data_IF_686679526257
#
_entry.id   IF_686679526257
#
_cell.length_a   1.000
_cell.length_b   1.000
_cell.length_c   1.000
_cell.angle_alpha   90.00
_cell.angle_beta   90.00
_cell.angle_gamma   90.00
#
_symmetry.space_group_name_H-M   'P 1'
#
loop_
_entity.id
_entity.type
_entity.pdbx_description
1 polymer ?
#
# COMPACT_ATOMS: atom_id res chain seq x y z
N UNK A 1 -64.69 -11.51 -50.31
CA UNK A 1 -63.77 -11.23 -52.15
C UNK A 1 -63.04 -10.30 -51.62
N UNK A 2 -61.48 -10.36 -52.44
CA UNK A 2 -60.09 -9.94 -52.18
C UNK A 2 -60.40 -8.73 -51.33
N UNK A 3 -59.33 -8.52 -50.72
CA UNK A 3 -58.47 -7.57 -50.32
C UNK A 3 -58.55 -5.98 -50.91
N UNK A 4 -58.26 -4.98 -49.68
CA UNK A 4 -57.53 -3.68 -49.62
C UNK A 4 -57.89 -3.15 -48.28
N UNK A 5 -57.00 -2.98 -47.08
CA UNK A 5 -56.36 -1.51 -47.06
C UNK A 5 -55.43 -1.79 -45.54
N UNK A 6 -54.21 -1.10 -45.79
CA UNK A 6 -53.38 -0.95 -44.57
C UNK A 6 -53.50 0.13 -43.60
N UNK A 7 -52.78 -0.02 -42.36
CA UNK A 7 -52.32 0.73 -41.57
C UNK A 7 -53.13 1.92 -41.08
N UNK A 8 -53.45 1.93 -40.14
CA UNK A 8 -53.03 3.35 -38.83
C UNK A 8 -52.68 3.03 -37.88
N UNK A 9 -51.14 3.78 -38.05
CA UNK A 9 -50.32 3.59 -37.02
C UNK A 9 -50.25 4.52 -35.49
N UNK A 10 -51.16 4.25 -34.55
CA UNK A 10 -50.76 5.31 -33.62
C UNK A 10 -49.52 6.05 -32.82
N UNK A 11 -49.55 6.96 -33.02
CA UNK A 11 -48.43 7.45 -32.71
C UNK A 11 -47.95 7.78 -31.42
N UNK A 12 -47.41 6.79 -30.19
CA UNK A 12 -47.16 7.09 -28.70
C UNK A 12 -45.90 8.01 -28.97
N UNK A 13 -46.05 8.93 -28.57
CA UNK A 13 -44.48 9.89 -28.26
C UNK A 13 -43.96 8.98 -26.86
N UNK A 14 -42.93 8.17 -26.95
CA UNK A 14 -41.92 8.33 -25.51
C UNK A 14 -41.18 8.62 -25.62
N UNK A 15 -41.38 9.74 -24.42
CA UNK A 15 -40.48 10.59 -24.41
C UNK A 15 -39.16 9.60 -23.83
N UNK A 16 -37.98 9.26 -24.13
CA UNK A 16 -37.14 8.68 -23.98
C UNK A 16 -35.86 9.87 -23.79
N UNK A 17 -36.04 9.39 -21.86
CA UNK A 17 -34.59 10.57 -21.29
C UNK A 17 -33.83 9.69 -21.92
N UNK A 18 -32.93 10.26 -22.49
CA UNK A 18 -31.34 9.80 -22.88
C UNK A 18 -30.84 9.85 -21.67
N UNK A 19 -30.31 9.53 -20.53
CA UNK A 19 -29.30 9.10 -19.49
C UNK A 19 -28.06 9.35 -20.95
N UNK A 20 -27.31 10.71 -21.09
CA UNK A 20 -26.37 10.84 -21.80
C UNK A 20 -25.17 10.13 -21.30
N UNK A 21 -24.86 9.37 -21.57
CA UNK A 21 -23.51 8.18 -21.54
C UNK A 21 -22.33 9.08 -21.98
N UNK A 22 -21.77 9.49 -21.10
CA UNK A 22 -20.42 10.11 -22.05
C UNK A 22 -19.96 9.54 -22.00
N UNK A 23 -20.08 9.30 -23.40
CA UNK A 23 -18.52 8.60 -24.67
C UNK A 23 -17.95 9.33 -24.11
N UNK A 24 -17.00 8.70 -23.21
CA UNK A 24 -15.24 8.92 -23.02
C UNK A 24 -14.59 8.68 -23.99
N UNK A 25 -13.97 9.79 -24.54
CA UNK A 25 -13.41 9.80 -25.67
C UNK A 25 -11.75 9.04 -25.04
N UNK A 26 -11.34 8.50 -25.47
CA UNK A 26 -10.14 7.93 -25.82
C UNK A 26 -8.85 9.31 -25.70
N UNK A 27 -7.82 9.71 -24.31
CA UNK A 27 -6.80 10.75 -24.72
C UNK A 27 -6.24 9.86 -25.55
N UNK A 28 -5.62 10.66 -26.41
CA UNK A 28 -4.00 10.43 -27.51
C UNK A 28 -3.22 10.92 -26.60
N UNK A 29 -2.00 10.13 -26.88
CA UNK A 29 -0.37 10.44 -26.22
C UNK A 29 0.64 9.80 -27.64
N UNK A 30 1.61 10.52 -27.31
CA UNK A 30 2.54 10.47 -28.30
C UNK A 30 4.00 10.54 -26.96
N UNK A 31 4.37 9.11 -27.76
CA UNK A 31 5.30 8.73 -26.27
C UNK A 31 6.86 8.45 -26.81
N UNK A 32 8.01 9.55 -27.01
CA UNK A 32 8.90 9.55 -27.14
C UNK A 32 10.10 9.16 -26.33
N UNK A 33 11.09 8.14 -26.66
CA UNK A 33 12.49 7.72 -25.30
C UNK A 33 13.31 7.38 -26.25
N UNK A 34 14.18 8.22 -25.49
CA UNK A 34 15.49 8.50 -26.19
C UNK A 34 16.84 7.67 -25.37
N UNK A 35 17.48 6.80 -25.63
CA UNK A 35 18.30 6.10 -24.60
C UNK A 35 19.59 5.92 -25.23
N UNK A 36 20.62 5.69 -24.91
CA UNK A 36 21.73 5.39 -25.49
C UNK A 36 22.09 3.79 -25.31
N UNK A 37 21.02 2.85 -26.54
CA UNK A 37 21.21 1.44 -26.06
C UNK A 37 20.99 1.16 -27.12
N UNK A 38 21.58 1.05 -28.76
CA UNK A 38 20.92 0.47 -29.79
C UNK A 38 21.15 -0.79 -29.82
N UNK A 39 19.98 -1.35 -30.84
CA UNK A 39 19.18 -3.02 -31.39
C UNK A 39 19.11 -3.40 -29.31
N UNK A 40 18.29 -2.24 -28.81
CA UNK A 40 16.82 -2.72 -27.77
C UNK A 40 15.01 -2.95 -28.11
N UNK A 41 14.41 -3.27 -26.98
CA UNK A 41 12.75 -3.43 -27.14
C UNK A 41 12.17 -2.84 -26.08
N UNK A 42 11.63 -1.77 -26.05
CA UNK A 42 10.83 -1.05 -25.06
C UNK A 42 9.88 -1.53 -25.03
N UNK A 43 8.80 -2.03 -23.77
CA UNK A 43 7.94 -2.77 -23.63
C UNK A 43 6.94 -1.34 -22.29
N UNK A 44 5.86 -1.40 -22.76
CA UNK A 44 5.13 -0.29 -22.06
C UNK A 44 3.99 -1.22 -21.59
N UNK A 45 4.05 -1.11 -20.23
CA UNK A 45 3.37 -2.32 -19.12
C UNK A 45 2.21 -1.51 -18.47
N UNK A 46 0.91 -1.81 -18.52
CA UNK A 46 -0.16 -1.40 -18.10
C UNK A 46 -1.09 -2.46 -17.38
N UNK A 47 -0.95 -1.98 -16.29
CA UNK A 47 -2.10 -2.97 -15.20
C UNK A 47 -3.39 -2.51 -15.04
N UNK A 48 -4.62 -3.41 -16.00
CA UNK A 48 -5.73 -2.71 -16.04
C UNK A 48 -6.48 -4.01 -14.61
N UNK A 49 -6.84 -3.60 -13.66
CA UNK A 49 -7.45 -4.71 -12.57
C UNK A 49 -6.52 -5.84 -12.76
N UNK A 50 -6.74 -7.15 -13.03
CA UNK A 50 -6.77 -8.10 -13.05
C UNK A 50 -5.72 -8.65 -14.61
N UNK A 51 -5.67 -7.43 -15.61
CA UNK A 51 -4.76 -7.71 -16.65
C UNK A 51 -3.93 -7.34 -16.63
N UNK A 52 -2.89 -7.26 -17.56
CA UNK A 52 -1.47 -7.22 -17.63
C UNK A 52 -1.54 -6.49 -19.20
N UNK A 53 -1.50 -5.51 -20.01
CA UNK A 53 -1.51 -4.70 -21.20
C UNK A 53 0.39 -5.09 -21.29
N UNK A 54 0.66 -5.38 -22.36
CA UNK A 54 1.77 -5.44 -23.43
C UNK A 54 2.30 -4.60 -23.98
N UNK A 55 2.49 -3.70 -24.52
CA UNK A 55 2.88 -3.61 -25.77
C UNK A 55 4.60 -3.01 -26.25
N UNK A 56 5.20 -3.52 -27.29
CA UNK A 56 6.19 -3.38 -27.05
C UNK A 56 6.93 -2.64 -28.65
N UNK A 57 7.88 -2.03 -28.91
CA UNK A 57 8.94 -1.02 -29.84
C UNK A 57 9.68 -1.63 -29.72
N UNK A 58 10.56 -1.80 -31.03
CA UNK A 58 11.67 -2.34 -31.23
C UNK A 58 12.71 -0.78 -31.92
N UNK A 59 13.92 -0.74 -31.35
CA UNK A 59 14.87 0.59 -31.84
C UNK A 59 16.03 0.03 -32.07
N UNK A 60 16.45 0.38 -33.37
CA UNK A 60 17.99 -0.17 -34.15
C UNK A 60 19.10 0.94 -33.03
N UNK A 61 18.53 2.40 -33.06
CA UNK A 61 19.99 3.05 -32.76
C UNK A 61 19.78 3.90 -31.38
N UNK A 62 18.22 3.31 -30.57
CA UNK A 62 17.99 3.55 -29.25
C UNK A 62 16.60 4.65 -29.13
N UNK A 63 16.29 5.27 -30.17
CA UNK A 63 15.29 6.15 -30.60
C UNK A 63 13.91 5.21 -30.66
N UNK A 64 13.14 5.38 -29.44
CA UNK A 64 11.82 4.64 -29.51
C UNK A 64 10.90 5.87 -29.86
N UNK A 65 9.61 5.68 -30.76
CA UNK A 65 8.32 6.56 -30.51
C UNK A 65 6.54 5.55 -30.88
N UNK A 66 6.00 5.78 -30.52
CA UNK A 66 4.61 5.14 -30.60
C UNK A 66 3.77 6.75 -30.15
N UNK A 67 2.52 6.50 -30.74
CA UNK A 67 1.13 6.83 -30.89
C UNK A 67 0.15 6.01 -30.05
N UNK A 68 -0.54 6.45 -29.05
CA UNK A 68 -1.07 5.40 -28.27
C UNK A 68 -2.97 6.11 -27.88
N UNK A 69 -3.92 5.46 -27.53
CA UNK A 69 -4.78 6.05 -26.70
C UNK A 69 -5.14 5.15 -25.85
N UNK A 70 -5.43 5.95 -24.41
CA UNK A 70 -5.94 5.44 -22.94
C UNK A 70 -6.87 6.23 -22.81
N UNK A 71 -8.21 5.42 -22.17
CA UNK A 71 -9.79 5.50 -21.77
C UNK A 71 -9.41 7.15 -20.72
N UNK A 72 -8.49 6.99 -20.10
CA UNK A 72 -8.10 7.81 -18.51
C UNK A 72 -6.84 7.80 -18.42
N UNK A 73 -6.53 8.94 -17.85
CA UNK A 73 -4.88 9.07 -17.63
C UNK A 73 -4.60 7.99 -16.50
N UNK A 74 -3.32 7.17 -16.61
CA UNK A 74 -3.05 6.26 -15.65
C UNK A 74 -1.69 6.10 -16.12
N UNK A 75 -1.41 5.16 -14.70
CA UNK A 75 0.32 5.02 -14.57
C UNK A 75 1.02 3.95 -15.33
N UNK A 76 1.98 3.82 -16.35
CA UNK A 76 2.55 2.65 -16.82
C UNK A 76 3.68 2.80 -16.20
N UNK A 77 4.74 1.65 -16.95
CA UNK A 77 5.89 1.19 -16.70
C UNK A 77 6.56 1.24 -18.19
N UNK A 78 7.92 1.60 -17.82
CA UNK A 78 8.70 1.25 -19.40
C UNK A 78 9.61 0.25 -19.43
N UNK A 79 9.93 -0.70 -19.32
CA UNK A 79 11.17 -1.81 -19.13
C UNK A 79 12.04 -1.97 -20.65
N UNK A 80 13.47 -1.29 -20.84
CA UNK A 80 14.26 -1.68 -21.51
C UNK A 80 15.03 -2.81 -22.17
N UNK A 81 15.10 -3.85 -22.42
CA UNK A 81 15.46 -4.78 -22.84
C UNK A 81 16.48 -4.98 -24.19
N UNK A 82 16.83 -6.05 -24.31
CA UNK A 82 18.12 -6.56 -25.63
C UNK A 82 16.47 -6.93 -26.61
N UNK A 83 16.84 -6.41 -27.76
CA UNK A 83 15.95 -6.71 -28.88
C UNK A 83 15.67 -7.95 -28.59
N UNK A 84 15.96 -9.13 -29.07
CA UNK A 84 15.58 -10.63 -28.88
C UNK A 84 15.05 -11.11 -27.76
N UNK A 85 15.09 -10.50 -26.71
CA UNK A 85 14.27 -10.74 -25.41
C UNK A 85 12.56 -10.52 -25.85
N UNK A 86 12.08 -11.97 -24.96
CA UNK A 86 10.34 -11.92 -25.46
C UNK A 86 10.09 -11.84 -24.03
N UNK A 87 8.72 -11.28 -24.14
CA UNK A 87 8.20 -10.41 -23.08
C UNK A 87 7.84 -11.73 -21.91
N UNK A 88 7.91 -12.92 -21.81
CA UNK A 88 7.60 -13.96 -20.90
C UNK A 88 9.16 -14.22 -20.00
N UNK A 89 10.52 -13.54 -20.57
CA UNK A 89 11.75 -13.33 -19.30
C UNK A 89 11.57 -12.15 -19.36
N UNK A 90 10.66 -11.04 -19.17
CA UNK A 90 11.19 -9.67 -18.27
C UNK A 90 10.99 -10.14 -16.98
N UNK A 91 11.69 -9.62 -16.04
CA UNK A 91 11.68 -9.53 -14.19
C UNK A 91 11.06 -7.70 -14.61
N UNK A 92 9.60 -7.94 -14.20
CA UNK A 92 8.64 -6.63 -14.26
C UNK A 92 9.09 -6.08 -12.92
N UNK A 93 10.53 -6.54 -11.59
CA UNK A 93 10.87 -5.40 -11.20
C UNK A 93 11.80 -4.15 -11.61
N UNK A 94 11.16 -2.87 -11.12
CA UNK A 94 11.59 -1.90 -11.41
C UNK A 94 11.54 -1.35 -12.98
N UNK A 95 10.45 -1.37 -13.19
CA UNK A 95 10.28 -0.44 -14.34
C UNK A 95 10.38 0.93 -14.06
N UNK A 96 10.66 1.61 -15.21
CA UNK A 96 10.64 3.20 -15.51
C UNK A 96 9.17 3.71 -15.13
N UNK A 97 8.73 4.31 -14.26
CA UNK A 97 7.23 5.18 -13.81
C UNK A 97 7.01 5.96 -15.26
N UNK A 98 5.58 6.06 -15.99
CA UNK A 98 4.92 7.13 -16.69
C UNK A 98 3.51 7.24 -16.48
N UNK A 99 3.29 8.02 -16.37
CA UNK A 99 1.81 8.79 -16.72
C UNK A 99 1.39 8.53 -18.28
N UNK A 100 0.53 7.91 -18.41
CA UNK A 100 -0.45 7.84 -20.11
C UNK A 100 -1.45 9.10 -20.10
N UNK A 101 -0.80 10.16 -20.81
CA UNK A 101 -1.62 11.28 -20.67
C UNK A 101 -1.69 12.29 -22.40
N UNK A 102 -2.98 12.57 -21.59
CA UNK A 102 -3.15 13.73 -23.49
C UNK A 102 -2.02 14.22 -23.69
N UNK A 103 -0.95 14.68 -24.73
CA UNK A 103 -0.14 15.18 -25.09
C UNK A 103 1.23 14.42 -25.73
N UNK A 104 3.00 14.77 -25.51
CA UNK A 104 3.82 14.63 -25.92
C UNK A 104 4.55 14.32 -24.64
N UNK A 105 4.89 12.99 -24.03
CA UNK A 105 5.51 12.65 -23.59
C UNK A 105 6.67 12.49 -23.76
N UNK A 106 7.49 12.98 -22.88
CA UNK A 106 9.31 12.43 -23.32
C UNK A 106 10.36 11.83 -21.97
N UNK A 107 11.16 10.82 -22.55
CA UNK A 107 12.18 10.33 -21.48
C UNK A 107 13.77 9.75 -22.65
N UNK A 108 14.32 11.00 -22.05
CA UNK A 108 15.67 10.94 -22.12
C UNK A 108 16.73 10.34 -20.94
N UNK A 109 17.39 9.63 -21.52
CA UNK A 109 18.59 9.04 -20.89
C UNK A 109 19.78 9.25 -21.19
N UNK A 110 21.13 9.71 -21.11
CA UNK A 110 22.40 9.55 -21.05
C UNK A 110 23.30 8.18 -20.88
N UNK A 111 22.80 7.04 -20.00
CA UNK A 111 22.58 6.10 -19.87
C UNK A 111 22.31 4.78 -20.87
N UNK A 112 22.93 3.58 -20.77
CA UNK A 112 22.19 2.23 -21.56
C UNK A 112 20.89 1.99 -20.47
N UNK A 113 20.37 2.44 -19.85
CA UNK A 113 19.59 2.03 -19.32
C UNK A 113 18.00 3.60 -18.56
N UNK A 114 17.25 2.93 -18.40
CA UNK A 114 16.08 3.68 -18.26
C UNK A 114 16.18 4.56 -16.89
N UNK A 115 16.98 3.92 -16.09
CA UNK A 115 17.78 4.84 -14.66
C UNK A 115 18.18 5.89 -14.64
N UNK A 116 17.78 7.06 -14.05
CA UNK A 116 17.89 8.32 -14.33
C UNK A 116 17.76 8.75 -15.03
N UNK A 117 16.86 8.60 -15.63
CA UNK A 117 15.87 9.54 -17.20
C UNK A 117 15.33 10.95 -16.46
N UNK A 118 15.77 11.61 -17.48
CA UNK A 118 14.68 12.93 -17.26
C UNK A 118 13.43 12.39 -18.03
N UNK A 119 12.53 13.02 -17.27
CA UNK A 119 10.76 12.59 -17.79
C UNK A 119 10.05 14.08 -17.69
N UNK A 120 9.42 14.14 -18.78
CA UNK A 120 8.28 15.34 -19.09
C UNK A 120 7.54 15.27 -20.06
N UNK A 121 7.40 16.39 -20.70
CA UNK A 121 6.41 17.26 -21.41
C UNK A 121 4.62 16.91 -21.67
N UNK A 122 4.26 16.36 -20.01
CA UNK A 122 3.16 16.07 -19.94
C UNK A 122 3.22 17.01 -18.35
N UNK A 123 1.96 17.21 -18.19
CA UNK A 123 1.83 17.66 -16.30
C UNK A 123 2.11 16.76 -15.58
N UNK A 124 1.23 15.89 -15.70
CA UNK A 124 1.46 14.42 -14.51
C UNK A 124 3.11 13.66 -14.51
N UNK A 125 3.44 13.79 -16.07
CA UNK A 125 5.14 13.33 -16.11
C UNK A 125 5.52 14.31 -15.57
N UNK A 126 5.99 15.61 -15.65
CA UNK A 126 6.83 16.32 -15.53
C UNK A 126 6.41 17.11 -13.58
N UNK A 127 5.93 16.20 -12.78
CA UNK A 127 4.82 16.08 -11.69
C UNK A 127 6.10 14.87 -10.51
N UNK A 128 5.82 13.44 -12.18
CA UNK A 128 6.85 12.51 -11.40
C UNK A 128 8.03 12.44 -11.82
N UNK A 129 8.67 13.18 -12.57
CA UNK A 129 10.16 13.71 -12.30
C UNK A 129 10.60 14.75 -11.21
N UNK A 130 9.83 15.99 -10.90
CA UNK A 130 10.08 16.79 -9.83
C UNK A 130 9.93 16.03 -8.95
N UNK A 131 9.02 15.19 -8.27
CA UNK A 131 8.60 14.34 -7.46
C UNK A 131 9.64 13.58 -6.76
N UNK A 132 9.82 12.39 -8.04
CA UNK A 132 11.26 11.56 -7.85
C UNK A 132 12.52 12.32 -7.59
N UNK A 133 12.90 12.92 -8.27
CA UNK A 133 13.82 14.21 -8.06
C UNK A 133 14.62 14.45 -6.72
N UNK A 134 13.45 14.94 -6.17
CA UNK A 134 13.27 15.32 -4.71
C UNK A 134 13.91 14.34 -4.24
N UNK A 135 13.20 13.35 -4.17
CA UNK A 135 13.55 12.18 -2.82
C UNK A 135 14.51 11.17 -3.65
N UNK A 136 15.32 11.52 -5.02
CA UNK A 136 16.10 10.27 -5.26
C UNK A 136 17.34 10.75 -3.93
N UNK A 137 18.30 11.82 -3.92
CA UNK A 137 19.27 11.55 -2.37
C UNK A 137 18.38 10.83 -1.07
N UNK A 138 17.38 11.60 -0.72
CA UNK A 138 16.86 10.41 0.38
C UNK A 138 16.75 9.12 0.11
N UNK A 139 16.68 8.67 -0.85
CA UNK A 139 16.34 7.27 -1.01
C UNK A 139 17.69 6.34 -1.26
N UNK A 140 18.58 6.95 -1.97
CA UNK A 140 20.16 6.89 -2.57
C UNK A 140 20.71 6.56 -1.23
N UNK A 141 20.89 7.21 -0.02
CA UNK A 141 21.03 7.60 1.09
C UNK A 141 20.77 6.60 1.94
N UNK A 142 19.57 6.13 1.84
CA UNK A 142 18.44 5.26 2.86
C UNK A 142 18.82 3.52 2.43
N UNK A 143 19.11 3.68 1.16
CA UNK A 143 19.55 2.50 0.42
C UNK A 143 20.75 1.86 0.82
N UNK A 144 22.20 3.01 1.25
CA UNK A 144 23.06 2.96 1.60
C UNK A 144 23.46 2.61 2.70
N UNK A 145 22.17 3.09 3.84
CA UNK A 145 22.19 2.72 5.13
C UNK A 145 21.65 1.50 5.58
N UNK A 146 21.15 1.06 4.36
CA UNK A 146 20.37 -0.70 4.73
C UNK A 146 21.49 -0.94 4.62
N UNK A 147 22.00 -0.91 3.38
CA UNK A 147 23.73 -2.17 3.41
C UNK A 147 24.77 -1.76 4.48
N UNK A 148 24.68 -0.78 5.14
CA UNK A 148 25.56 -1.02 5.79
C UNK A 148 25.07 -1.39 7.15
N UNK A 149 23.83 -1.61 7.50
CA UNK A 149 23.56 -2.34 8.28
C UNK A 149 23.48 -3.55 8.54
N UNK A 150 23.30 -3.83 7.20
CA UNK A 150 23.36 -5.30 7.44
C UNK A 150 25.04 -6.12 7.59
N UNK A 151 26.23 -5.18 7.00
CA UNK A 151 27.32 -5.33 7.02
C UNK A 151 27.65 -5.36 8.74
N UNK A 152 27.13 -4.43 9.38
CA UNK A 152 27.31 -4.32 10.86
C UNK A 152 26.90 -5.53 11.69
N UNK A 153 25.58 -5.97 11.03
CA UNK A 153 24.80 -6.66 11.82
C UNK A 153 25.54 -8.40 11.77
N UNK A 154 26.23 -8.27 10.52
CA UNK A 154 27.08 -9.39 10.21
C UNK A 154 28.30 -9.14 11.02
N UNK A 155 28.78 -8.38 11.07
CA UNK A 155 29.98 -7.77 12.03
C UNK A 155 29.86 -7.97 13.85
N UNK A 156 28.47 -8.41 14.17
CA UNK A 156 27.57 -7.86 15.23
C UNK A 156 27.79 -6.65 16.18
N UNK A 157 28.07 -5.41 14.94
CA UNK A 157 28.43 -4.36 15.74
C UNK A 157 26.87 -3.67 16.22
N UNK A 158 26.99 -3.40 17.37
CA UNK A 158 25.66 -3.35 17.79
C UNK A 158 25.54 -1.65 18.19
N UNK A 159 26.85 -0.79 18.50
CA UNK A 159 26.76 0.67 18.38
C UNK A 159 26.73 0.75 17.18
N UNK A 160 27.06 0.82 15.74
CA UNK A 160 27.50 1.09 14.46
C UNK A 160 25.95 0.72 14.21
N UNK A 161 24.90 -0.29 14.20
CA UNK A 161 23.69 -1.05 13.71
C UNK A 161 22.39 0.07 15.03
N UNK A 162 22.99 0.83 16.16
CA UNK A 162 22.14 2.05 16.19
C UNK A 162 22.38 3.24 15.82
N UNK A 163 23.65 3.86 15.72
CA UNK A 163 23.75 4.84 15.16
C UNK A 163 23.19 5.25 13.53
N UNK A 164 23.00 3.89 12.56
CA UNK A 164 22.55 3.68 11.39
C UNK A 164 21.08 4.11 11.65
N UNK A 165 20.70 3.32 12.75
CA UNK A 165 19.08 3.15 12.40
C UNK A 165 18.85 4.65 13.15
N UNK A 166 19.65 5.73 14.26
CA UNK A 166 19.45 6.69 14.32
C UNK A 166 19.38 7.80 12.67
N UNK A 167 20.41 7.77 11.70
CA UNK A 167 20.22 8.13 10.72
C UNK A 167 19.35 7.91 9.68
N UNK A 168 19.28 6.75 9.89
CA UNK A 168 17.68 6.30 9.13
C UNK A 168 16.53 7.31 9.07
N UNK A 169 16.25 7.15 10.53
CA UNK A 169 15.37 7.31 11.05
C UNK A 169 15.01 9.39 10.80
N UNK A 170 16.17 9.59 10.98
CA UNK A 170 15.81 11.13 10.31
C UNK A 170 16.22 11.44 8.96
N UNK A 171 16.61 10.72 8.07
CA UNK A 171 16.00 11.26 6.51
C UNK A 171 14.96 10.29 6.39
N UNK A 172 14.00 8.89 7.21
CA UNK A 172 12.67 8.72 6.71
C UNK A 172 12.02 10.06 7.27
N UNK A 173 12.29 10.69 8.09
CA UNK A 173 11.47 12.24 8.61
C UNK A 173 11.86 13.16 7.61
N UNK A 174 12.92 13.41 7.14
CA UNK A 174 12.82 13.98 5.97
C UNK A 174 12.31 13.97 4.32
N UNK A 175 11.98 12.10 4.26
CA UNK A 175 11.84 12.48 2.91
C UNK A 175 9.99 12.18 3.57
N UNK A 176 9.61 12.13 4.51
CA UNK A 176 7.87 12.09 4.81
C UNK A 176 7.28 13.62 4.76
N UNK A 177 8.53 14.04 5.27
CA UNK A 177 8.35 15.72 5.52
C UNK A 177 8.21 16.62 3.71
N UNK A 178 9.65 16.00 2.63
CA UNK A 178 9.51 16.49 1.54
C UNK A 178 7.78 15.98 0.49
N UNK A 179 7.51 14.32 1.18
CA UNK A 179 6.62 13.83 0.26
C UNK A 179 5.04 15.01 0.86
N UNK A 180 5.11 15.12 1.93
CA UNK A 180 4.16 15.86 2.60
C UNK A 180 4.18 17.56 1.77
N UNK A 181 5.27 18.07 1.79
CA UNK A 181 5.03 19.26 1.22
C UNK A 181 5.08 18.91 -0.69
N UNK A 182 5.12 18.27 -1.25
CA UNK A 182 4.90 18.04 -2.41
C UNK A 182 3.26 17.95 -2.85
N UNK A 183 2.50 17.15 -2.15
CA UNK A 183 1.60 16.80 -1.72
C UNK A 183 0.37 17.94 -1.53
N UNK A 184 1.35 19.02 -0.47
CA UNK A 184 0.58 20.15 -0.09
C UNK A 184 0.40 21.08 -1.11
N UNK A 185 1.49 21.37 -2.21
CA UNK A 185 1.81 22.12 -3.37
C UNK A 185 1.12 21.83 -4.60
N UNK A 186 0.95 20.22 -4.73
CA UNK A 186 0.22 20.11 -6.27
C UNK A 186 -0.94 19.06 -5.45
N UNK A 187 -2.10 19.69 -5.24
CA UNK A 187 -3.53 19.00 -4.90
C UNK A 187 -4.28 18.63 -5.98
N UNK A 188 -4.05 19.06 -6.72
CA UNK A 188 -4.05 18.47 -8.39
C UNK A 188 -3.60 17.45 -9.30
N UNK A 189 -2.49 16.73 -8.16
CA UNK A 189 -1.50 16.10 -9.32
C UNK A 189 -1.57 14.73 -8.92
N UNK A 190 -2.00 13.90 -10.25
CA UNK A 190 -1.69 11.97 -10.27
C UNK A 190 -0.69 11.55 -9.29
N UNK A 191 0.12 12.32 -8.91
CA UNK A 191 1.20 11.91 -7.88
C UNK A 191 1.02 12.09 -6.50
N UNK A 192 0.59 13.40 -6.23
CA UNK A 192 0.05 13.75 -5.16
C UNK A 192 -1.22 12.37 -4.88
N UNK A 193 -2.21 11.90 -5.98
CA UNK A 193 -3.05 10.85 -5.60
C UNK A 193 -2.09 9.80 -5.20
N UNK A 194 -1.25 9.31 -6.20
CA UNK A 194 -0.81 7.78 -5.81
C UNK A 194 -0.17 8.02 -4.48
N UNK A 195 0.53 9.16 -3.63
CA UNK A 195 1.07 9.10 -2.39
C UNK A 195 0.17 8.74 -1.88
N UNK A 196 -1.29 9.45 -1.86
CA UNK A 196 -2.26 9.46 -0.35
C UNK A 196 -3.07 7.77 -0.89
N UNK A 197 -2.97 7.33 -2.03
CA UNK A 197 -3.99 5.95 -2.04
C UNK A 197 -2.78 5.15 -1.99
N UNK A 198 -0.89 5.36 -1.61
CA UNK A 198 -0.36 3.82 -1.14
C UNK A 198 0.60 4.36 0.53
N UNK A 199 0.20 5.17 1.01
CA UNK A 199 0.64 5.90 2.15
C UNK A 199 0.25 5.41 3.46
N UNK A 200 -1.07 5.20 3.26
CA UNK A 200 -1.88 5.30 4.68
C UNK A 200 -2.76 3.73 4.73
N UNK A 201 -2.38 2.96 5.64
CA UNK A 201 -3.62 2.32 5.74
C UNK A 201 -5.29 2.90 6.14
N UNK A 202 -5.88 2.72 5.59
CA UNK A 202 -7.59 3.28 5.55
C UNK A 202 -7.93 2.77 6.86
N UNK A 203 -7.76 2.00 7.33
CA UNK A 203 -8.42 1.86 8.37
C UNK A 203 -8.05 1.75 9.32
N UNK A 204 -6.96 1.86 9.80
CA UNK A 204 -6.11 2.56 11.07
C UNK A 204 -6.05 4.08 10.96
N UNK A 205 -6.35 5.14 10.11
CA UNK A 205 -5.91 5.93 9.82
C UNK A 205 -7.25 6.60 8.83
N UNK A 206 -8.59 6.31 9.01
CA UNK A 206 -9.30 6.79 7.63
C UNK A 206 -9.79 8.14 8.01
N UNK A 207 -10.04 8.91 9.70
CA UNK A 207 -10.30 10.12 9.63
C UNK A 207 -9.20 11.11 8.94
N UNK A 208 -7.58 10.55 8.84
CA UNK A 208 -6.67 11.15 8.26
C UNK A 208 -6.73 11.10 6.37
N UNK A 209 -7.21 10.20 6.39
CA UNK A 209 -7.34 9.81 4.51
C UNK A 209 -8.22 10.92 4.08
N UNK A 210 -9.55 10.56 5.22
CA UNK A 210 -10.79 11.73 4.27
C UNK A 210 -10.21 13.21 4.00
N UNK A 211 -9.43 13.31 5.38
CA UNK A 211 -8.81 15.01 5.12
C UNK A 211 -7.93 15.19 4.21
N UNK A 212 -7.07 14.61 3.87
CA UNK A 212 -6.25 14.76 2.66
C UNK A 212 -7.15 14.42 1.52
N UNK A 213 -8.08 13.58 1.32
CA UNK A 213 -8.82 13.32 -0.05
C UNK A 213 -9.29 14.37 0.06
N UNK A 214 -10.11 14.98 0.71
CA UNK A 214 -10.77 16.43 0.73
C UNK A 214 -9.92 17.46 0.01
N UNK A 215 -8.48 17.36 0.12
CA UNK A 215 -7.61 18.36 -0.33
C UNK A 215 -7.44 18.49 -1.90
N UNK A 216 -7.77 17.09 -2.35
CA UNK A 216 -7.23 16.95 -3.73
C UNK A 216 -8.45 17.92 -4.30
N UNK A 217 -7.75 18.16 -5.59
CA UNK A 217 -8.09 18.97 -6.35
C UNK A 217 -9.41 17.97 -7.35
N UNK A 218 -10.31 18.88 -7.36
CA UNK A 218 -11.56 18.04 -8.15
C UNK A 218 -11.80 17.61 -9.24
N UNK A 219 -10.41 17.71 -9.91
CA UNK A 219 -9.84 17.00 -11.21
C UNK A 219 -9.78 15.51 -10.79
N UNK A 220 -8.88 15.71 -9.48
CA UNK A 220 -8.14 14.12 -9.33
C UNK A 220 -9.79 13.50 -8.46
N UNK A 221 -10.28 14.29 -8.00
CA UNK A 221 -11.35 13.46 -6.58
C UNK A 221 -12.86 12.93 -8.07
N UNK A 222 -13.20 13.46 -9.30
CA UNK A 222 -13.61 13.23 -10.40
C UNK A 222 -13.66 12.28 -11.63
N UNK A 223 -11.86 11.89 -11.33
CA UNK A 223 -11.56 11.01 -11.95
C UNK A 223 -12.04 9.58 -11.53
N UNK A 224 -11.63 8.90 -12.50
CA UNK A 224 -11.94 7.17 -12.43
C UNK A 224 -11.27 6.51 -11.07
N UNK A 225 -10.34 6.63 -11.28
CA UNK A 225 -9.25 6.49 -9.92
C UNK A 225 -9.49 7.00 -8.30
N UNK A 226 -9.90 8.35 -8.47
CA UNK A 226 -10.43 9.57 -7.36
C UNK A 226 -11.88 8.51 -7.13
N UNK A 227 -12.94 8.42 -7.73
CA UNK A 227 -13.87 7.99 -7.58
C UNK A 227 -13.64 6.61 -7.05
N UNK A 228 -13.11 5.60 -8.03
CA UNK A 228 -12.61 4.37 -7.30
C UNK A 228 -12.51 4.32 -5.62
N UNK A 229 -11.29 4.97 -5.53
CA UNK A 229 -10.60 5.39 -4.21
C UNK A 229 -11.57 5.97 -3.16
N UNK A 230 -12.70 7.23 -3.25
CA UNK A 230 -13.72 7.58 -2.55
C UNK A 230 -14.44 6.29 -2.57
N UNK A 231 -14.84 5.04 -3.46
CA UNK A 231 -16.10 4.02 -2.93
C UNK A 231 -15.06 3.20 -1.84
N UNK A 232 -13.81 3.05 -2.30
CA UNK A 232 -12.98 2.02 -1.45
C UNK A 232 -12.72 2.66 0.17
N UNK A 233 -12.43 4.05 0.10
CA UNK A 233 -12.02 4.82 1.32
C UNK A 233 -13.86 4.88 2.43
N UNK A 234 -14.85 5.30 1.50
CA UNK A 234 -16.04 4.91 2.48
C UNK A 234 -16.53 3.49 2.02
N UNK A 235 -16.46 2.68 2.16
CA UNK A 235 -16.42 1.03 2.27
C UNK A 235 -15.49 0.24 3.08
N UNK A 236 -14.44 1.19 3.45
CA UNK A 236 -13.35 0.33 4.22
C UNK A 236 -13.81 0.68 5.89
N UNK A 237 -13.95 -0.16 6.46
CA UNK A 237 -14.50 -0.27 8.22
C UNK A 237 -13.05 0.53 8.86
N UNK A 238 -13.87 1.37 9.69
CA UNK A 238 -12.65 2.02 10.75
C UNK A 238 -12.04 0.62 11.84
N UNK A 239 -11.07 1.23 11.97
CA UNK A 239 -10.38 0.40 13.54
C UNK A 239 -9.00 1.63 14.03
N UNK A 240 -9.21 2.60 13.79
CA UNK A 240 -8.96 3.95 14.25
C UNK A 240 -8.83 3.79 15.97
N UNK A 241 -7.79 4.77 16.03
CA UNK A 241 -8.21 5.53 17.85
C UNK A 241 -9.34 5.62 17.84
N UNK A 242 -9.94 5.37 18.87
CA UNK A 242 -11.53 5.74 19.90
C UNK A 242 -12.53 4.68 18.84
N UNK A 243 -12.25 3.96 17.77
CA UNK A 243 -13.48 2.84 17.45
C UNK A 243 -13.37 1.67 17.82
N UNK A 244 -14.80 0.79 18.18
CA UNK A 244 -14.96 0.04 18.27
C UNK A 244 -14.71 -1.04 18.03
N UNK A 245 -13.53 -2.02 18.88
CA UNK A 245 -12.89 -2.91 17.91
C UNK A 245 -14.01 -3.92 17.06
N UNK A 246 -13.14 -4.08 16.02
CA UNK A 246 -14.56 -5.25 15.31
C UNK A 246 -14.14 -6.85 16.06
N UNK A 247 -15.36 -7.08 16.89
CA UNK A 247 -15.23 -8.59 17.21
C UNK A 247 -15.60 -10.04 15.92
N UNK A 248 -14.23 -10.91 16.33
CA UNK A 248 -14.02 -11.89 15.86
C UNK A 248 -13.87 -13.43 16.80
N UNK A 249 -13.72 -14.85 16.51
CA UNK A 249 -13.51 -15.41 17.21
C UNK A 249 -12.83 -16.52 16.10
N UNK A 250 -12.11 -17.36 16.90
CA UNK A 250 -10.67 -18.00 16.33
C UNK A 250 -10.24 -19.30 16.92
N UNK A 251 -9.56 -20.24 16.49
CA UNK A 251 -8.86 -21.66 17.22
C UNK A 251 -8.37 -21.20 18.45
N UNK A 252 -8.13 -21.53 19.64
CA UNK A 252 -6.55 -21.81 20.50
C UNK A 252 -6.01 -22.98 20.11
N UNK A 253 -4.56 -22.92 20.32
CA UNK A 253 -4.14 -24.40 20.33
C UNK A 253 -4.41 -25.47 20.87
N UNK A 254 -5.86 -25.42 21.49
CA UNK A 254 -6.37 -26.84 22.04
C UNK A 254 -8.06 -27.33 21.26
N UNK A 255 -8.21 -26.00 19.97
CA UNK A 255 -9.10 -26.26 18.93
C UNK A 255 -10.10 -25.70 19.76
N UNK A 256 -9.96 -25.51 20.62
CA UNK A 256 -11.27 -24.28 21.12
C UNK A 256 -11.94 -22.70 20.66
N UNK A 257 -12.92 -22.35 19.93
CA UNK A 257 -13.33 -20.97 19.38
C UNK A 257 -12.74 -19.94 20.87
N UNK A 258 -12.39 -19.10 20.87
CA UNK A 258 -11.68 -18.07 21.87
C UNK A 258 -12.25 -16.61 20.68
N UNK A 259 -13.44 -16.08 21.45
CA UNK A 259 -13.72 -14.74 20.63
C UNK A 259 -13.31 -13.57 21.41
N UNK A 260 -12.59 -12.27 20.38
CA UNK A 260 -12.23 -11.21 21.46
C UNK A 260 -13.26 -10.64 22.36
N UNK A 261 -14.69 -10.94 22.22
CA UNK A 261 -15.35 -9.87 23.16
C UNK A 261 -15.53 -10.92 24.40
N UNK A 262 -15.38 -12.06 24.24
CA UNK A 262 -14.73 -12.59 25.90
C UNK A 262 -13.77 -12.13 26.77
N UNK A 263 -13.05 -11.17 26.07
CA UNK A 263 -12.21 -9.91 27.21
C UNK A 263 -12.83 -8.91 27.24
N UNK A 264 -13.98 -8.27 26.72
CA UNK A 264 -14.34 -7.40 27.37
C UNK A 264 -14.30 -7.02 29.14
N UNK A 265 -14.11 -6.26 29.52
CA UNK A 265 -13.83 -5.43 31.20
C UNK A 265 -12.74 -5.23 31.03
N UNK A 266 -11.45 -5.78 30.94
CA UNK A 266 -10.19 -5.47 30.32
C UNK A 266 -10.04 -4.60 29.61
N UNK A 267 -7.97 -4.30 30.00
CA UNK A 267 -7.21 -3.38 28.95
C UNK A 267 -6.98 -4.77 28.06
N UNK A 268 -6.89 -5.16 26.76
CA UNK A 268 -6.49 -6.02 26.06
C UNK A 268 -5.47 -5.57 24.87
N UNK A 269 -4.17 -6.02 25.06
CA UNK A 269 -3.43 -6.01 23.80
C UNK A 269 -3.83 -6.68 22.94
N UNK A 270 -4.34 -6.65 21.74
CA UNK A 270 -4.60 -7.91 20.50
C UNK A 270 -3.46 -7.50 19.65
N UNK A 271 -2.56 -8.87 19.71
CA UNK A 271 -1.59 -9.17 19.13
C UNK A 271 -0.91 -9.90 17.75
N UNK A 272 -1.00 -9.59 16.86
CA UNK A 272 -1.30 -9.94 15.45
C UNK A 272 -0.01 -10.31 14.94
N UNK A 273 0.94 -11.39 15.13
CA UNK A 273 2.48 -11.99 15.21
C UNK A 273 2.49 -13.32 14.14
N UNK A 274 3.85 -13.62 13.83
CA UNK A 274 3.60 -15.21 13.54
C UNK A 274 5.22 -15.54 13.98
N UNK A 275 5.15 -17.32 14.26
CA UNK A 275 6.55 -18.03 14.52
C UNK A 275 7.78 -17.92 13.63
N UNK A 276 7.49 -17.51 12.10
CA UNK A 276 8.83 -16.90 11.27
C UNK A 276 8.80 -15.45 11.27
N UNK A 277 7.59 -14.28 11.95
CA UNK A 277 8.39 -13.38 11.92
C UNK A 277 9.37 -12.65 12.77
N UNK A 278 10.71 -12.60 12.46
CA UNK A 278 11.95 -12.35 13.01
C UNK A 278 11.45 -10.82 13.94
N UNK A 279 11.11 -10.05 13.10
CA UNK A 279 10.49 -8.66 14.01
C UNK A 279 9.75 -8.92 15.65
N UNK A 280 8.60 -9.63 15.18
CA UNK A 280 8.00 -10.19 16.29
C UNK A 280 8.32 -10.70 17.42
N UNK A 281 9.31 -11.90 17.18
CA UNK A 281 10.43 -12.31 18.19
C UNK A 281 11.18 -11.32 18.79
N UNK A 282 11.65 -10.71 18.12
CA UNK A 282 12.17 -9.66 18.80
C UNK A 282 11.69 -8.72 19.94
N UNK A 283 10.50 -8.49 19.45
CA UNK A 283 9.79 -7.78 20.47
C UNK A 283 8.87 -8.45 21.69
N UNK A 284 8.66 -10.02 21.57
CA UNK A 284 8.10 -10.60 22.15
C UNK A 284 8.72 -10.56 23.92
N UNK A 285 10.27 -10.52 24.11
CA UNK A 285 10.30 -10.18 25.33
C UNK A 285 9.70 -9.34 25.93
N UNK A 286 9.52 -7.71 25.13
CA UNK A 286 9.23 -6.82 25.60
C UNK A 286 7.50 -6.72 26.01
N UNK A 287 6.72 -7.49 25.00
CA UNK A 287 5.35 -8.21 25.49
C UNK A 287 5.40 -8.97 26.44
N UNK A 288 6.34 -9.78 26.51
CA UNK A 288 6.11 -10.87 27.97
C UNK A 288 6.68 -9.73 29.42
N UNK A 289 7.68 -8.49 29.13
CA UNK A 289 7.73 -7.94 30.48
C UNK A 289 6.57 -7.35 30.63
N UNK A 290 5.70 -6.82 29.81
CA UNK A 290 4.24 -6.16 29.57
C UNK A 290 3.28 -7.08 30.65
N UNK A 291 3.08 -8.23 29.86
CA UNK A 291 2.46 -8.61 30.91
C UNK A 291 2.43 -9.55 31.89
N UNK A 292 3.75 -9.63 32.55
CA UNK A 292 3.84 -10.51 33.64
C UNK A 292 3.80 -8.90 34.61
N UNK A 293 4.04 -7.63 34.19
CA UNK A 293 3.78 -6.69 34.79
C UNK A 293 2.35 -6.00 35.44
N UNK A 294 1.79 -6.18 34.33
CA UNK A 294 0.36 -5.73 34.20
C UNK A 294 -0.72 -6.41 34.55
N UNK A 295 -0.63 -7.97 33.83
CA UNK A 295 -2.12 -9.30 34.28
C UNK A 295 -2.62 -9.12 35.21
N UNK A 296 -1.95 -8.62 36.28
CA UNK A 296 -2.80 -8.76 37.46
C UNK A 296 -3.56 -7.39 38.20
N UNK A 297 -3.08 -6.56 36.98
CA UNK A 297 -3.89 -4.78 37.18
C UNK A 297 -5.02 -4.74 36.09
N UNK A 298 -6.03 -5.76 35.91
CA UNK A 298 -7.02 -5.94 34.85
C UNK A 298 -6.42 -5.85 33.02
N UNK A 299 -4.87 -6.60 32.96
CA UNK A 299 -4.65 -6.06 31.37
C UNK A 299 -4.38 -7.72 31.02
N UNK A 300 -4.57 -7.85 30.17
CA UNK A 300 -4.52 -9.61 29.69
C UNK A 300 -4.01 -8.71 28.12
N UNK A 301 -3.90 -9.87 26.95
CA UNK A 301 -3.26 -10.20 25.71
C UNK A 301 -3.96 -10.79 25.13
N UNK A 302 -4.12 -11.04 23.78
CA UNK A 302 -4.90 -11.68 22.91
C UNK A 302 -3.96 -12.21 21.52
N UNK A 303 -2.91 -13.27 21.79
CA UNK A 303 -2.46 -13.01 20.38
C UNK A 303 -2.96 -13.78 19.66
N UNK A 304 -2.67 -13.20 18.03
CA UNK A 304 -3.32 -13.83 16.83
C UNK A 304 -2.29 -14.29 15.94
N UNK A 305 -2.00 -15.48 15.97
CA UNK A 305 -1.13 -15.64 15.06
C UNK A 305 -1.68 -15.56 13.37
N UNK A 306 -0.26 -15.18 12.58
CA UNK A 306 -0.18 -16.24 11.10
C UNK A 306 0.41 -16.65 10.62
N UNK A 307 0.42 -18.04 11.67
CA UNK A 307 1.07 -19.49 10.80
C UNK A 307 0.09 -20.08 10.34
N UNK A 308 0.83 -20.44 9.64
CA UNK A 308 0.00 -22.14 8.85
C UNK A 308 0.49 -23.11 9.35
N UNK A 309 1.20 -23.04 10.06
CA UNK A 309 1.97 -24.55 10.85
C UNK A 309 1.37 -24.70 12.43
N UNK A 310 0.83 -25.51 12.74
CA UNK A 310 0.42 -25.42 14.30
C UNK A 310 1.47 -25.50 14.85
N UNK A 311 2.39 -27.01 14.35
CA UNK A 311 3.55 -27.11 14.99
C UNK A 311 4.68 -25.88 15.39
N UNK A 312 5.27 -25.47 14.09
CA UNK A 312 5.35 -24.16 14.17
C UNK A 312 5.33 -22.95 15.37
N UNK A 313 4.07 -22.91 15.27
CA UNK A 313 3.33 -21.34 16.35
C UNK A 313 3.14 -21.96 17.10
N UNK A 314 2.70 -23.71 18.23
CA UNK A 314 2.86 -23.52 19.43
C UNK A 314 4.78 -23.89 20.08
N UNK A 315 5.82 -24.23 19.25
CA UNK A 315 6.98 -23.94 19.53
C UNK A 315 7.27 -22.94 19.96
N UNK A 316 6.82 -21.66 19.21
CA UNK A 316 7.28 -20.36 19.16
C UNK A 316 6.64 -20.00 20.60
N UNK A 317 4.80 -20.58 20.26
CA UNK A 317 4.52 -20.19 22.11
C UNK A 317 5.28 -20.51 23.52
N UNK A 318 6.13 -21.54 23.54
CA UNK A 318 6.40 -21.79 24.56
C UNK A 318 7.69 -21.36 24.61
N UNK A 319 8.76 -21.13 23.30
CA UNK A 319 10.22 -20.84 23.22
C UNK A 319 10.21 -19.47 23.82
N UNK A 320 9.17 -18.90 23.37
CA UNK A 320 9.25 -16.73 23.88
C UNK A 320 8.45 -17.09 25.42
N UNK A 321 7.94 -17.80 25.97
CA UNK A 321 6.99 -18.20 26.91
C UNK A 321 5.72 -16.69 27.23
N UNK A 322 5.04 -17.00 25.65
CA UNK A 322 3.75 -16.45 25.59
C UNK A 322 2.45 -17.32 26.25
N UNK A 323 2.50 -16.75 27.65
CA UNK A 323 1.55 -17.36 28.35
C UNK A 323 0.11 -17.00 28.52
N UNK A 324 -0.04 -15.61 27.51
CA UNK A 324 -1.41 -15.67 27.59
C UNK A 324 -2.13 -15.79 26.29
N UNK A 325 -3.59 -15.81 26.15
CA UNK A 325 -4.60 -16.55 25.16
C UNK A 325 -3.51 -16.16 23.91
N UNK A 326 -3.85 -17.33 23.00
CA UNK A 326 -3.44 -17.31 21.94
C UNK A 326 -3.90 -18.18 20.88
N UNK A 327 -4.83 -17.23 19.68
CA UNK A 327 -5.79 -17.90 18.64
C UNK A 327 -4.68 -17.96 17.15
N UNK A 328 -5.29 -18.62 16.08
CA UNK A 328 -4.86 -18.74 15.03
C UNK A 328 -5.91 -19.52 14.02
N UNK A 329 -6.49 -19.14 12.77
CA UNK A 329 -6.83 -19.96 11.65
C UNK A 329 -6.36 -20.82 11.16
N UNK A 330 -4.47 -20.81 11.08
CA UNK A 330 -3.65 -21.02 10.67
C UNK A 330 -3.51 -21.22 8.77
N UNK A 331 -4.47 -19.51 8.50
CA UNK A 331 -4.40 -19.33 7.54
C UNK A 331 -3.48 -18.52 7.11
N UNK A 332 -2.42 -18.04 7.58
CA UNK A 332 -1.24 -17.17 7.37
C UNK A 332 -1.92 -16.21 7.08
N UNK A 333 -1.74 -15.17 6.01
CA UNK A 333 -2.28 -13.39 5.54
C UNK A 333 -3.22 -13.70 5.01
N UNK A 334 -4.24 -15.17 5.01
CA UNK A 334 -5.35 -15.11 4.54
C UNK A 334 -6.19 -15.57 6.20
N UNK A 335 -5.62 -14.81 7.71
CA UNK A 335 -6.66 -15.21 8.48
C UNK A 335 -7.63 -13.76 8.61
N UNK A 336 -8.60 -14.77 8.59
CA UNK A 336 -9.89 -13.54 8.66
C UNK A 336 -10.04 -12.20 9.59
N UNK A 337 -8.98 -12.95 11.09
CA UNK A 337 -8.57 -11.31 11.73
C UNK A 337 -7.68 -10.00 11.26
N UNK A 338 -6.87 -10.74 10.53
CA UNK A 338 -6.25 -10.05 9.55
C UNK A 338 -6.60 -8.90 8.91
N UNK A 339 -7.49 -9.81 8.38
CA UNK A 339 -8.25 -8.87 6.94
C UNK A 339 -8.92 -7.82 7.60
N UNK A 340 -9.93 -8.31 9.00
CA UNK A 340 -11.08 -7.94 9.61
C UNK A 340 -10.14 -6.17 10.24
N UNK A 341 -8.96 -6.33 10.97
CA UNK A 341 -8.28 -5.27 11.75
C UNK A 341 -7.49 -4.33 9.94
N UNK A 342 -7.12 -4.95 8.99
CA UNK A 342 -6.72 -4.30 7.70
C UNK A 342 -5.07 -4.68 8.22
N UNK A 343 -4.88 -5.56 8.98
CA UNK A 343 -3.31 -5.97 9.15
C UNK A 343 -2.45 -6.14 7.55
N UNK A 344 -1.53 -5.21 7.16
CA UNK A 344 -0.12 -5.66 6.05
C UNK A 344 0.68 -5.75 6.35
N UNK A 345 1.37 -5.80 8.11
CA UNK A 345 2.75 -6.31 8.32
C UNK A 345 2.28 -6.31 9.33
N UNK A 346 3.40 -7.26 10.01
CA UNK A 346 3.57 -8.04 11.46
C UNK A 346 5.14 -7.52 11.95
N UNK A 347 5.29 -7.22 13.63
CA UNK A 347 4.11 -7.04 14.36
C UNK A 347 3.23 -6.24 14.27
N UNK A 348 2.02 -6.21 14.43
CA UNK A 348 1.01 -5.09 14.37
C UNK A 348 -0.19 -5.57 15.72
N UNK A 349 0.26 -4.52 16.84
CA UNK A 349 -0.98 -4.61 17.91
C UNK A 349 -2.38 -3.35 18.00
N UNK A 350 -2.90 -3.92 19.01
CA UNK A 350 -4.10 -3.28 18.88
C UNK A 350 -4.46 -2.72 20.71
N UNK A 351 -4.19 -1.92 21.18
CA UNK A 351 -4.28 -1.59 22.88
C UNK A 351 -6.18 -1.05 22.67
N UNK A 352 -6.58 -1.97 23.40
CA UNK A 352 -8.27 -1.95 23.53
C UNK A 352 -8.76 -1.87 25.14
N UNK A 353 -9.24 -0.78 25.45
CA UNK A 353 -10.25 -0.44 26.61
C UNK A 353 -11.06 -1.51 27.42
N UNK A 354 -11.71 -1.73 28.47
CA UNK A 354 -12.83 -2.28 29.04
C UNK A 354 -14.07 -2.49 28.37
N UNK A 355 -14.41 -1.01 27.60
CA UNK A 355 -15.77 -0.95 26.83
C UNK A 355 -15.22 -1.54 25.15
N UNK A 356 -14.11 -1.87 24.89
CA UNK A 356 -14.11 -2.26 23.53
C UNK A 356 -13.12 -1.32 22.83
N UNK A 357 -12.94 -0.01 22.99
CA UNK A 357 -12.64 0.72 22.02
C UNK A 357 -10.67 1.00 22.02
N UNK A 358 -10.51 0.97 20.50
CA UNK A 358 -9.20 1.32 20.46
C UNK A 358 -8.88 2.15 21.00
N UNK A 359 -7.43 2.23 22.03
CA UNK A 359 -7.07 3.46 22.74
C UNK A 359 -5.58 3.43 22.59
N UNK A 360 -4.89 2.63 21.60
CA UNK A 360 -3.86 2.93 20.62
C UNK A 360 -3.41 1.76 19.80
N UNK A 361 -2.71 2.23 18.81
CA UNK A 361 -2.21 1.01 17.47
C UNK A 361 -0.39 0.94 17.61
N UNK A 362 0.01 0.14 17.46
CA UNK A 362 1.50 -0.37 16.89
C UNK A 362 2.49 0.07 18.21
N UNK A 363 2.28 -0.37 19.61
CA UNK A 363 2.65 0.39 20.29
C UNK A 363 4.44 -0.89 20.61
N UNK A 364 5.46 -0.31 20.66
CA UNK A 364 6.23 -1.03 21.14
C UNK A 364 7.38 -0.76 22.07
N UNK A 365 8.25 -1.92 22.54
CA UNK A 365 9.21 -1.13 23.56
C UNK A 365 9.36 -0.54 24.16
N UNK A 366 9.62 0.57 24.69
CA UNK A 366 9.03 1.88 25.66
C UNK A 366 7.90 2.30 25.20
N UNK A 367 7.65 2.57 24.35
CA UNK A 367 6.03 3.08 23.92
C UNK A 367 4.78 1.84 24.34
N UNK A 368 4.78 0.98 24.63
CA UNK A 368 4.13 -0.15 24.95
C UNK A 368 4.27 0.04 26.66
N UNK A 369 5.38 0.21 27.18
CA UNK A 369 5.89 0.25 28.90
C UNK A 369 4.90 1.67 29.13
N UNK A 370 5.54 2.50 28.52
CA UNK A 370 4.74 3.93 28.84
C UNK A 370 3.21 3.93 28.82
N UNK A 371 2.70 3.59 28.06
CA UNK A 371 1.13 4.07 27.56
C UNK A 371 0.54 2.48 28.82
N UNK A 372 1.08 1.69 28.97
CA UNK A 372 0.11 0.96 29.80
C UNK A 372 0.57 1.40 31.10
N UNK A 373 1.58 2.14 31.81
CA UNK A 373 1.43 3.28 33.05
C UNK A 373 1.13 3.77 33.21
N UNK A 374 0.82 4.75 31.90
CA UNK A 374 -0.23 5.72 31.91
C UNK A 374 -1.62 5.41 32.39
N UNK A 375 -2.29 4.35 31.93
CA UNK A 375 -3.73 3.71 32.35
C UNK A 375 -3.88 2.51 32.60
N UNK A 376 -3.04 1.93 33.76
CA UNK A 376 -2.60 1.18 34.76
C UNK A 376 -1.73 1.08 35.92
N UNK A 377 -1.82 2.27 36.81
CA UNK A 377 -1.03 2.78 37.81
C UNK A 377 -0.62 1.88 38.71
#
# INVERSE_FOLDING_TARGET
MKLYLKTGISLTIALTLSMGGIDAQNIKYTLNVKVNKPNSKLFILQKEKNNVQIDSIVSADGNFQTEGEVANIRKAYLYLVPKEQSSNNISFRKGFPIYLESGNITVVSNEPTLDNSVLGGTPSNDDLYTYNDTRKTFITKMNQLENDYDKAKQEKDIAKMQIIESEYDELELKLKQADNDFFNSHPNSFVSFDWLNSSFNIATQKSKVIALFNQMGENIKQSEAGIQFKTKLDNTKSVEINEIAPDFSAPNPEGKEVSLNSFRGKYVLLDFWASWCGPCRRENPNVVTAYNTYKDKNFTILGVSLDSSKEAWIKAIEKDNLAWEQVSDLKGWNAAPAALYSVHGIPSNFLIDPQGRIIAINLRGEELSKKLSEILP
#
